data_IF_767968949481
#
_entry.id   IF_767968949481
#
_cell.length_a   1.000
_cell.length_b   1.000
_cell.length_c   1.000
_cell.angle_alpha   90.00
_cell.angle_beta   90.00
_cell.angle_gamma   90.00
#
_symmetry.space_group_name_H-M   'P 1'
#
loop_
_entity.id
_entity.type
_entity.pdbx_description
1 polymer ?
#
# COMPACT_ATOMS: atom_id res chain seq x y z
N UNK A 1 18.87 -21.68 -29.84
CA UNK A 1 18.23 -20.01 -29.37
C UNK A 1 19.01 -20.46 -27.95
N UNK A 2 19.43 -19.43 -27.62
CA UNK A 2 20.21 -19.13 -26.21
C UNK A 2 18.86 -18.60 -25.97
N UNK A 3 18.46 -18.89 -24.51
CA UNK A 3 17.49 -18.04 -23.73
C UNK A 3 17.75 -16.72 -22.72
N UNK A 4 17.35 -15.81 -23.26
CA UNK A 4 17.55 -14.57 -22.90
C UNK A 4 17.16 -14.36 -21.37
N UNK A 5 18.11 -14.59 -20.18
CA UNK A 5 17.73 -14.28 -18.70
C UNK A 5 17.82 -13.17 -18.89
N UNK A 6 16.14 -12.67 -17.77
CA UNK A 6 15.98 -11.23 -17.84
C UNK A 6 15.79 -11.40 -16.12
N UNK A 7 16.42 -10.17 -15.28
CA UNK A 7 16.75 -10.14 -14.04
C UNK A 7 15.06 -9.78 -13.55
N UNK A 8 14.45 -9.83 -12.46
CA UNK A 8 13.06 -10.00 -12.30
C UNK A 8 13.57 -9.40 -10.65
N UNK A 9 12.61 -7.53 -10.63
CA UNK A 9 12.44 -6.87 -9.61
C UNK A 9 11.44 -7.08 -9.05
N UNK A 10 11.56 -7.85 -7.58
CA UNK A 10 9.92 -7.61 -6.98
C UNK A 10 9.90 -6.27 -6.02
N UNK A 11 8.75 -5.94 -6.17
CA UNK A 11 8.42 -4.28 -5.74
C UNK A 11 7.15 -4.72 -4.08
N UNK A 12 7.66 -4.46 -3.33
CA UNK A 12 6.22 -4.35 -2.65
C UNK A 12 5.32 -3.38 -2.78
N UNK A 13 4.06 -2.95 -2.39
CA UNK A 13 3.36 -2.22 -2.78
C UNK A 13 2.68 -1.24 -1.97
N UNK A 14 2.18 -1.75 -0.70
CA UNK A 14 1.76 -0.84 0.54
C UNK A 14 2.88 -0.22 1.48
N UNK A 15 3.12 1.19 1.63
CA UNK A 15 4.61 2.13 2.23
C UNK A 15 5.71 1.79 1.30
N UNK A 16 5.55 0.98 -0.09
CA UNK A 16 6.54 1.35 -0.96
C UNK A 16 6.54 1.83 -2.10
N UNK A 17 5.32 1.57 -2.89
CA UNK A 17 5.24 2.39 -3.96
C UNK A 17 3.64 3.00 -3.84
N UNK A 18 2.64 2.53 -2.96
CA UNK A 18 1.25 3.29 -2.46
C UNK A 18 1.79 4.10 -0.91
N UNK A 19 1.27 5.30 -1.13
CA UNK A 19 1.47 5.65 0.40
C UNK A 19 0.38 5.44 1.55
N UNK A 20 0.70 4.23 1.94
CA UNK A 20 -0.56 3.60 2.91
C UNK A 20 0.00 4.26 4.24
N UNK A 21 1.18 4.33 4.60
CA UNK A 21 1.39 5.18 5.88
C UNK A 21 0.59 6.46 5.98
N UNK A 22 0.48 7.38 4.93
CA UNK A 22 0.23 8.70 5.11
C UNK A 22 -1.02 8.41 4.97
N UNK A 23 -1.55 7.59 4.11
CA UNK A 23 -3.89 7.69 3.93
C UNK A 23 -3.75 7.34 5.34
N UNK A 24 -3.13 6.02 5.75
CA UNK A 24 -3.91 5.39 7.43
C UNK A 24 -3.66 6.77 8.33
N UNK A 25 -2.35 7.07 8.85
CA UNK A 25 -2.71 8.39 9.52
C UNK A 25 -3.57 9.32 9.14
N UNK A 26 -4.20 9.91 8.52
CA UNK A 26 -4.30 10.96 7.51
C UNK A 26 -6.19 10.33 8.27
N UNK A 27 -6.30 8.89 7.66
CA UNK A 27 -7.95 8.35 8.18
C UNK A 27 -7.95 8.11 9.52
N UNK A 28 -6.94 7.85 10.23
CA UNK A 28 -7.12 7.87 11.47
C UNK A 28 -7.40 8.73 12.64
N UNK A 29 -6.49 10.12 12.01
CA UNK A 29 -6.81 11.39 12.72
C UNK A 29 -8.83 12.04 12.53
N UNK A 30 -8.67 11.64 11.21
CA UNK A 30 -9.99 12.00 10.77
C UNK A 30 -11.23 11.49 11.88
N UNK A 31 -10.89 10.21 12.55
CA UNK A 31 -11.80 9.45 13.15
C UNK A 31 -11.21 9.66 14.74
N UNK A 32 -10.52 10.67 15.30
CA UNK A 32 -9.90 10.70 16.42
C UNK A 32 -10.69 11.46 17.14
N UNK A 33 -11.36 11.12 18.45
CA UNK A 33 -11.97 12.00 19.35
C UNK A 33 -11.41 12.93 19.90
N UNK A 34 -12.28 13.86 20.09
CA UNK A 34 -11.77 15.20 20.26
C UNK A 34 -10.80 15.55 21.86
N UNK A 35 -10.54 14.48 22.65
CA UNK A 35 -10.12 14.81 23.92
C UNK A 35 -9.31 12.58 23.46
N UNK A 36 -9.40 12.36 22.90
CA UNK A 36 -8.50 10.96 22.94
C UNK A 36 -7.69 11.47 22.40
N UNK A 37 -6.08 10.72 22.95
CA UNK A 37 -4.28 10.82 22.92
C UNK A 37 -4.21 10.54 20.97
N UNK A 38 -3.12 11.41 20.84
CA UNK A 38 -2.55 11.02 19.28
C UNK A 38 -2.01 9.08 19.62
N UNK A 39 -2.44 8.58 18.75
CA UNK A 39 -1.98 7.02 18.73
C UNK A 39 -0.39 7.31 18.23
N UNK A 40 0.66 6.51 19.25
CA UNK A 40 1.66 6.52 18.82
C UNK A 40 1.94 5.67 17.73
N UNK A 41 3.21 5.59 16.65
CA UNK A 41 3.32 4.59 15.89
C UNK A 41 3.29 2.84 16.97
N UNK A 42 3.64 2.57 17.66
CA UNK A 42 3.34 1.28 17.85
C UNK A 42 2.19 0.71 18.52
N UNK A 43 0.94 1.72 18.70
CA UNK A 43 -0.11 1.59 18.77
C UNK A 43 -1.04 1.84 17.77
N UNK A 44 -0.38 2.04 16.56
CA UNK A 44 -1.06 1.79 15.13
C UNK A 44 -1.01 0.54 14.77
N UNK A 45 0.26 0.09 14.34
CA UNK A 45 1.01 -0.91 13.81
C UNK A 45 1.78 -2.26 14.72
N UNK A 46 1.97 -2.05 16.21
CA UNK A 46 2.06 -3.31 16.74
C UNK A 46 0.69 -3.29 18.43
N UNK A 47 0.39 -4.11 18.17
CA UNK A 47 -0.55 -4.71 19.20
C UNK A 47 -1.48 -3.48 19.52
N UNK A 48 -2.09 -2.62 18.60
CA UNK A 48 -3.52 -1.77 18.92
C UNK A 48 -4.36 -2.15 20.01
N UNK A 49 -4.78 -1.25 20.41
CA UNK A 49 -5.91 -0.93 21.50
C UNK A 49 -7.14 -1.89 20.11
N UNK A 50 -7.97 -2.48 20.88
CA UNK A 50 -9.20 -2.75 20.42
C UNK A 50 -10.09 -2.01 19.31
N UNK A 51 -10.33 -0.92 20.04
CA UNK A 51 -10.72 0.48 19.05
C UNK A 51 -10.09 1.01 18.21
N UNK A 52 -8.79 1.47 17.96
CA UNK A 52 -7.69 1.45 17.66
C UNK A 52 -7.81 1.10 16.24
N UNK A 53 -7.63 -0.45 16.24
CA UNK A 53 -7.61 -2.22 15.49
C UNK A 53 -9.10 -1.44 14.57
N UNK A 54 -10.47 -1.42 15.67
CA UNK A 54 -11.57 -1.47 14.63
C UNK A 54 -11.74 -0.18 13.76
N UNK A 55 -10.91 1.11 13.75
CA UNK A 55 -10.58 1.83 13.26
C UNK A 55 -9.71 1.99 12.07
N UNK A 56 -8.83 1.08 12.12
CA UNK A 56 -7.67 0.82 11.05
C UNK A 56 -8.87 0.08 10.19
N UNK A 57 -9.23 -1.18 10.80
CA UNK A 57 -9.96 -1.84 9.98
C UNK A 57 -10.98 -1.61 9.25
N UNK A 58 -11.89 -0.52 9.72
CA UNK A 58 -13.33 0.46 8.89
C UNK A 58 -12.46 1.16 7.77
N UNK A 59 -11.31 1.69 8.02
CA UNK A 59 -10.99 2.35 7.05
C UNK A 59 -10.42 1.37 5.94
N UNK A 60 -9.81 0.39 5.99
CA UNK A 60 -9.11 -0.89 4.81
C UNK A 60 -10.18 -1.22 4.40
N UNK A 61 -11.83 -1.24 4.78
CA UNK A 61 -13.22 -1.96 4.29
C UNK A 61 -13.63 -0.70 3.20
N UNK A 62 -13.74 0.17 3.41
CA UNK A 62 -14.05 1.64 2.96
C UNK A 62 -13.49 1.07 1.52
N UNK A 63 -14.78 1.40 0.63
CA UNK A 63 -14.24 0.87 -1.10
C UNK A 63 -13.66 1.83 -1.75
N UNK A 64 -12.66 1.73 -2.90
CA UNK A 64 -11.85 2.49 -3.29
C UNK A 64 -10.56 3.08 -2.45
N UNK A 65 -10.66 2.71 -1.03
CA UNK A 65 -9.03 3.24 -0.43
C UNK A 65 -8.13 2.45 -0.83
N UNK A 66 -8.33 1.25 -1.37
CA UNK A 66 -6.58 0.96 -1.80
C UNK A 66 -6.23 1.20 -3.14
N UNK A 67 -7.34 1.54 -4.04
CA UNK A 67 -7.38 2.07 -5.39
C UNK A 67 -6.64 3.50 -5.42
N UNK A 68 -7.28 4.19 -4.46
CA UNK A 68 -7.17 5.61 -4.40
C UNK A 68 -6.05 5.75 -3.53
N UNK A 69 -5.08 5.28 -3.01
CA UNK A 69 -3.76 5.48 -2.35
C UNK A 69 -2.85 6.22 -3.43
N UNK A 70 -2.31 7.17 -2.85
CA UNK A 70 -1.47 8.04 -3.83
C UNK A 70 0.09 7.30 -4.07
N UNK A 71 0.55 7.67 -5.11
CA UNK A 71 1.90 6.94 -5.35
C UNK A 71 3.24 7.48 -4.00
N UNK A 72 3.86 6.87 -3.56
CA UNK A 72 5.02 7.34 -3.27
C UNK A 72 6.22 7.61 -4.70
N UNK A 73 6.44 8.92 -4.48
CA UNK A 73 7.41 9.05 -5.53
C UNK A 73 8.69 8.49 -5.59
N UNK A 74 9.32 8.37 -4.34
CA UNK A 74 10.49 7.57 -4.41
C UNK A 74 10.64 6.33 -4.69
N UNK A 75 9.68 5.44 -4.04
CA UNK A 75 9.34 4.27 -4.83
C UNK A 75 8.79 4.35 -6.19
N UNK A 76 8.53 5.10 -6.88
CA UNK A 76 8.41 5.11 -8.50
C UNK A 76 9.26 5.51 -9.13
N UNK A 77 10.07 6.43 -8.78
CA UNK A 77 11.37 6.48 -8.93
C UNK A 77 12.60 5.05 -9.18
N UNK A 78 12.28 4.77 -8.02
CA UNK A 78 12.97 3.42 -8.08
C UNK A 78 12.67 2.25 -8.97
N UNK A 79 11.31 2.10 -9.06
CA UNK A 79 10.86 1.37 -10.63
C UNK A 79 11.36 1.62 -11.92
N UNK A 80 11.43 3.27 -12.14
CA UNK A 80 11.51 3.48 -13.28
C UNK A 80 13.38 3.42 -13.29
N UNK A 81 13.99 3.65 -12.22
CA UNK A 81 15.64 2.99 -12.20
C UNK A 81 15.67 1.35 -12.87
N UNK A 82 15.00 0.93 -12.45
CA UNK A 82 15.23 -0.94 -12.23
C UNK A 82 14.92 -1.03 -13.89
N UNK A 83 13.94 -0.31 -14.44
CA UNK A 83 13.12 -0.78 -15.88
C UNK A 83 14.49 -0.09 -16.63
N UNK A 84 15.04 1.12 -16.59
CA UNK A 84 16.09 1.13 -17.45
C UNK A 84 17.32 0.42 -17.26
N UNK A 85 17.35 -0.38 -16.11
CA UNK A 85 18.67 -0.83 -15.87
C UNK A 85 18.42 -2.53 -16.58
N UNK A 86 16.98 -2.58 -17.06
CA UNK A 86 16.39 -4.23 -18.13
C UNK A 86 15.59 -5.01 -16.90
N UNK A 87 15.06 -4.63 -15.45
CA UNK A 87 14.95 -6.15 -14.67
C UNK A 87 13.09 -5.46 -14.97
N UNK A 88 12.36 -7.34 -15.42
CA UNK A 88 11.47 -6.74 -15.25
C UNK A 88 10.81 -6.63 -13.76
N UNK A 89 9.45 -5.98 -13.65
CA UNK A 89 8.92 -5.37 -12.37
C UNK A 89 7.68 -6.21 -12.47
N UNK A 90 7.96 -6.85 -11.03
CA UNK A 90 6.49 -7.24 -10.43
C UNK A 90 6.55 -6.81 -9.25
N UNK A 91 5.33 -6.56 -8.72
CA UNK A 91 4.38 -6.38 -7.72
C UNK A 91 4.21 -7.37 -7.20
N UNK A 92 4.76 -8.01 -5.98
CA UNK A 92 4.29 -8.56 -4.69
C UNK A 92 3.48 -8.13 -3.88
N UNK A 93 2.88 -8.01 -3.38
CA UNK A 93 1.97 -7.63 -2.49
C UNK A 93 0.73 -8.67 -1.80
N UNK A 94 0.15 -8.16 -0.56
CA UNK A 94 -0.90 -8.94 0.24
C UNK A 94 -1.81 -8.37 0.45
N UNK A 95 -2.68 -8.39 -0.09
CA UNK A 95 -4.25 -7.74 0.43
C UNK A 95 -5.18 -8.64 1.68
N UNK A 96 -5.76 -7.76 2.46
CA UNK A 96 -6.31 -8.12 3.59
C UNK A 96 -7.10 -9.42 3.44
N UNK A 97 -7.32 -10.23 4.29
CA UNK A 97 -8.16 -11.93 3.62
C UNK A 97 -9.37 -11.51 4.08
N UNK A 98 -9.56 -10.02 5.05
CA UNK A 98 -11.55 -10.26 4.99
C UNK A 98 -11.93 -9.04 4.20
N UNK A 99 -11.09 -8.51 3.08
CA UNK A 99 -11.79 -7.73 2.33
C UNK A 99 -11.33 -8.13 1.03
N UNK A 100 -12.38 -9.21 0.83
CA UNK A 100 -11.62 -9.29 -0.96
C UNK A 100 -11.27 -8.51 -2.19
N UNK A 101 -11.97 -7.57 -2.27
CA UNK A 101 -12.21 -6.44 -2.95
C UNK A 101 -10.68 -5.69 -3.22
N UNK A 102 -10.14 -5.57 -1.89
CA UNK A 102 -8.86 -4.81 -1.53
C UNK A 102 -7.49 -5.14 -2.70
N UNK A 103 -8.33 -6.80 -3.49
CA UNK A 103 -6.93 -7.39 -4.26
C UNK A 103 -7.29 -6.72 -5.51
N UNK A 104 -8.39 -6.82 -5.80
CA UNK A 104 -8.98 -5.86 -6.96
C UNK A 104 -8.63 -4.70 -7.45
N UNK A 105 -8.66 -3.85 -6.40
CA UNK A 105 -8.62 -2.34 -5.72
C UNK A 105 -6.75 -2.37 -6.17
N UNK A 106 -6.15 -3.25 -5.40
CA UNK A 106 -4.81 -3.22 -5.78
C UNK A 106 -4.47 -3.43 -6.66
N UNK A 107 -4.91 -4.25 -7.89
CA UNK A 107 -4.32 -4.87 -9.34
C UNK A 107 -4.96 -2.98 -10.29
N UNK A 108 -6.35 -2.66 -9.53
CA UNK A 108 -6.81 -1.57 -10.22
C UNK A 108 -5.59 -0.31 -10.34
N UNK A 109 -5.00 -0.45 -9.05
CA UNK A 109 -3.62 0.77 -8.72
C UNK A 109 -2.80 0.68 -9.31
N UNK A 110 -1.93 -0.89 -9.69
CA UNK A 110 -0.76 -1.41 -10.57
C UNK A 110 -1.27 -0.94 -11.89
N UNK A 111 -2.33 -1.24 -12.48
CA UNK A 111 -2.64 -0.64 -14.22
C UNK A 111 -2.65 0.72 -13.88
N UNK A 112 -3.37 1.70 -13.19
CA UNK A 112 -2.95 3.12 -12.91
C UNK A 112 -2.00 3.67 -12.76
N UNK A 113 -1.06 3.28 -12.17
CA UNK A 113 0.20 4.33 -11.72
C UNK A 113 1.37 2.75 -12.47
N UNK A 114 1.27 1.90 -12.77
CA UNK A 114 2.66 1.10 -13.39
C UNK A 114 2.42 0.71 -15.01
N UNK A 115 0.64 0.74 -15.11
CA UNK A 115 0.53 0.52 -16.60
C UNK A 115 0.18 -1.28 -16.47
N UNK A 116 -0.31 -1.99 -17.74
CA UNK A 116 -0.51 -2.56 -18.34
C UNK A 116 0.94 -4.00 -18.53
#
# INVERSE_FOLDING_TARGET
MEKKIIPIALFDMDGTLADYVSAMKRDMESMRGPREPEADEKELWNNPEPHIKARKDTIEKRPGWWRDLEPMKTGMEVVKIAQELGFEIRVLTKGPNDVPYAWAEKLEWCQEHLGK
#
